data_IF_271512497845
#
_entry.id   IF_271512497845
#
_cell.length_a   1.000
_cell.length_b   1.000
_cell.length_c   1.000
_cell.angle_alpha   90.00
_cell.angle_beta   90.00
_cell.angle_gamma   90.00
#
_symmetry.space_group_name_H-M   'P 1'
#
loop_
_entity.id
_entity.type
_entity.pdbx_description
1 polymer ?
#
# COMPACT_ATOMS: atom_id res chain seq x y z
N UNK A 1 20.95 6.83 19.05
CA UNK A 1 20.05 6.86 18.27
C UNK A 1 18.58 6.28 18.63
N UNK A 2 17.34 6.87 18.83
CA UNK A 2 16.48 5.98 18.96
C UNK A 2 15.97 4.89 18.40
N UNK A 3 15.19 4.39 18.92
CA UNK A 3 14.90 2.97 18.15
C UNK A 3 14.16 3.77 17.07
N UNK A 4 12.88 4.50 17.11
CA UNK A 4 12.08 4.79 15.72
C UNK A 4 13.03 5.27 14.38
N UNK A 5 14.35 6.03 14.93
CA UNK A 5 14.76 6.85 13.95
C UNK A 5 15.79 6.03 12.91
N UNK A 6 16.00 4.95 14.12
CA UNK A 6 17.20 3.68 13.52
C UNK A 6 16.05 2.70 12.59
N UNK A 7 14.68 2.36 12.93
CA UNK A 7 13.90 1.96 11.98
C UNK A 7 13.40 2.87 10.36
N UNK A 8 13.17 4.21 10.63
CA UNK A 8 13.13 5.00 9.75
C UNK A 8 14.03 4.65 8.57
N UNK A 9 15.13 4.98 9.31
CA UNK A 9 16.67 5.47 8.07
C UNK A 9 16.52 3.97 7.33
N UNK A 10 16.32 2.81 8.04
CA UNK A 10 16.57 1.41 7.30
C UNK A 10 15.52 1.47 6.70
N UNK A 11 14.12 1.88 6.63
CA UNK A 11 13.53 1.47 5.77
C UNK A 11 13.73 2.82 4.78
N UNK A 12 13.79 3.71 5.06
CA UNK A 12 14.41 4.38 3.70
C UNK A 12 15.64 4.02 2.91
N UNK A 13 16.25 3.00 3.40
CA UNK A 13 17.25 2.66 2.68
C UNK A 13 16.76 0.97 1.71
N UNK A 14 15.74 0.78 2.75
CA UNK A 14 15.27 -0.69 1.90
C UNK A 14 14.41 -0.10 0.41
N UNK A 15 13.77 0.99 0.64
CA UNK A 15 13.11 1.73 -0.41
C UNK A 15 13.84 2.77 -1.30
N UNK A 16 15.11 2.78 -1.22
CA UNK A 16 15.81 3.59 -2.17
C UNK A 16 15.67 2.93 -3.88
N UNK A 17 15.11 2.16 -4.25
CA UNK A 17 14.83 1.39 -5.35
C UNK A 17 13.72 2.53 -6.09
N UNK A 18 12.78 3.27 -5.17
CA UNK A 18 11.75 3.71 -5.63
C UNK A 18 11.55 5.23 -6.05
N UNK A 19 13.21 5.49 -6.05
CA UNK A 19 13.41 7.04 -6.91
C UNK A 19 12.54 8.18 -6.81
N UNK A 20 12.06 8.28 -5.66
CA UNK A 20 11.03 9.18 -4.86
C UNK A 20 11.85 9.58 -4.01
N UNK A 21 10.68 10.92 -3.09
CA UNK A 21 10.88 11.74 -1.65
C UNK A 21 10.52 10.31 -0.85
N UNK A 22 11.07 9.73 -0.24
CA UNK A 22 10.44 8.81 0.78
C UNK A 22 9.16 9.31 1.13
N UNK A 23 8.01 8.65 0.89
CA UNK A 23 6.24 9.09 1.81
C UNK A 23 6.42 9.09 2.61
N UNK A 24 7.02 8.50 4.03
CA UNK A 24 6.67 8.51 5.25
C UNK A 24 7.61 9.48 6.66
N UNK A 25 7.05 10.28 7.03
CA UNK A 25 7.32 11.08 8.32
C UNK A 25 8.04 10.29 9.26
N UNK A 26 8.77 10.36 10.06
CA UNK A 26 9.38 10.21 11.33
C UNK A 26 8.31 10.86 12.46
N UNK A 27 7.61 10.42 13.63
CA UNK A 27 6.85 11.14 14.11
C UNK A 27 5.75 12.04 13.35
N UNK A 28 5.10 13.14 14.10
CA UNK A 28 3.85 13.60 13.37
C UNK A 28 4.73 14.81 12.44
N UNK A 29 3.93 14.45 11.04
CA UNK A 29 4.48 15.64 10.14
C UNK A 29 3.84 17.02 9.86
N UNK A 30 3.67 17.71 8.96
CA UNK A 30 2.96 18.86 8.77
C UNK A 30 1.38 19.16 9.07
N UNK A 31 0.77 17.96 8.91
CA UNK A 31 -0.71 17.92 9.07
C UNK A 31 -1.15 17.74 8.11
N UNK A 32 -0.65 17.15 6.71
CA UNK A 32 -1.83 17.53 5.49
C UNK A 32 -1.89 16.06 5.35
N UNK A 33 -2.29 15.36 6.23
CA UNK A 33 -2.69 13.59 5.87
C UNK A 33 -1.52 13.04 5.80
N UNK A 34 -0.29 13.61 6.15
CA UNK A 34 0.58 12.17 5.17
C UNK A 34 1.02 10.99 6.06
N UNK A 35 1.90 9.83 5.64
CA UNK A 35 1.68 8.83 6.17
C UNK A 35 2.66 9.13 7.14
N UNK A 36 2.46 8.68 8.95
CA UNK A 36 3.82 8.71 9.76
C UNK A 36 3.52 7.65 10.63
N UNK A 37 5.38 7.14 11.06
CA UNK A 37 5.68 6.52 12.06
C UNK A 37 6.16 6.44 13.01
N UNK A 38 5.80 6.02 14.17
CA UNK A 38 6.65 5.75 15.06
C UNK A 38 6.95 5.05 15.94
N UNK A 39 7.83 4.85 16.87
CA UNK A 39 7.25 3.80 18.21
C UNK A 39 7.80 4.27 19.63
N UNK A 40 6.69 3.18 20.78
CA UNK A 40 7.48 3.74 21.89
C UNK A 40 7.15 2.15 22.74
N UNK A 41 7.93 2.04 23.99
CA UNK A 41 7.74 0.87 24.55
C UNK A 41 6.47 0.71 24.63
N UNK A 42 5.90 1.77 25.33
CA UNK A 42 4.76 1.14 25.92
C UNK A 42 3.44 0.61 24.86
N UNK A 43 3.66 1.68 23.13
CA UNK A 43 2.64 1.23 22.19
C UNK A 43 3.13 0.63 21.40
N UNK A 44 4.25 0.15 20.97
CA UNK A 44 5.12 -1.11 20.33
C UNK A 44 5.18 0.20 19.06
N UNK A 45 5.43 -0.51 18.15
CA UNK A 45 5.15 0.16 16.38
C UNK A 45 3.95 0.69 16.30
N UNK A 46 4.21 2.24 15.66
CA UNK A 46 2.94 3.12 14.78
C UNK A 46 2.65 3.43 13.68
N UNK A 47 2.01 3.41 12.59
CA UNK A 47 1.65 3.64 11.61
C UNK A 47 0.41 4.73 11.82
N UNK A 48 0.25 5.89 11.01
CA UNK A 48 -0.84 6.39 11.19
C UNK A 48 -0.87 7.67 10.26
N UNK A 49 -2.02 8.14 9.58
CA UNK A 49 -2.36 9.84 8.96
C UNK A 49 -1.81 10.58 10.29
N UNK A 50 -1.58 12.20 9.56
CA UNK A 50 -1.75 12.80 10.59
C UNK A 50 -2.34 14.28 9.94
N UNK A 51 -3.28 14.59 10.03
CA UNK A 51 -4.27 15.85 9.53
C UNK A 51 -4.61 16.94 10.80
N UNK A 52 -4.22 18.08 10.30
CA UNK A 52 -5.11 19.10 11.45
C UNK A 52 -4.54 19.01 12.73
N UNK A 53 -3.14 18.45 13.02
CA UNK A 53 -3.08 18.51 14.33
C UNK A 53 -3.29 16.89 15.43
N UNK A 54 -4.22 16.08 14.01
CA UNK A 54 -4.29 14.79 15.15
C UNK A 54 -4.10 13.44 14.43
N UNK A 55 -4.24 12.65 15.04
CA UNK A 55 -3.80 11.20 14.24
C UNK A 55 -4.95 10.55 13.62
N UNK A 56 -5.11 9.92 12.90
CA UNK A 56 -5.74 9.11 12.44
C UNK A 56 -5.52 8.02 11.53
N UNK A 57 -6.54 6.77 11.13
CA UNK A 57 -6.22 5.66 11.17
C UNK A 57 -4.88 4.82 11.85
N UNK A 58 -4.72 4.95 13.13
CA UNK A 58 -3.91 4.04 13.79
C UNK A 58 -3.77 3.13 13.65
N UNK A 59 -2.55 2.03 13.11
CA UNK A 59 -1.81 0.88 12.82
C UNK A 59 -1.03 0.70 14.43
N UNK A 60 -1.30 -0.52 15.58
CA UNK A 60 -0.33 -0.54 16.39
C UNK A 60 0.19 -2.15 16.48
N UNK A 61 1.22 -2.08 16.32
CA UNK A 61 1.71 -3.99 16.63
C UNK A 61 2.99 -3.96 17.35
N UNK A 62 3.29 -4.73 17.95
CA UNK A 62 4.35 -5.22 18.88
C UNK A 62 5.60 -6.10 17.73
N UNK A 63 4.96 -6.79 16.67
CA UNK A 63 5.25 -7.46 15.95
C UNK A 63 6.22 -6.58 14.43
N UNK A 64 7.65 -6.21 14.57
CA UNK A 64 8.00 -5.68 13.68
C UNK A 64 7.55 -6.18 12.24
N UNK A 65 7.47 -7.49 11.93
CA UNK A 65 7.56 -7.52 10.55
C UNK A 65 6.56 -7.43 10.00
N UNK A 66 5.19 -7.60 11.23
CA UNK A 66 3.98 -7.07 10.56
C UNK A 66 3.99 -5.40 10.75
N UNK A 67 4.79 -4.69 11.18
CA UNK A 67 4.97 -3.43 11.43
C UNK A 67 5.50 -3.34 9.76
N UNK A 68 6.71 -4.08 9.37
CA UNK A 68 6.93 -3.40 7.95
C UNK A 68 6.33 -3.79 7.22
N UNK A 69 5.68 -5.03 6.72
CA UNK A 69 4.85 -5.60 5.69
C UNK A 69 3.84 -4.09 6.01
N UNK A 70 2.91 -3.76 6.59
CA UNK A 70 1.98 -2.59 7.17
C UNK A 70 2.57 -1.16 6.05
N UNK A 71 3.81 -0.81 6.42
CA UNK A 71 4.28 0.52 6.47
C UNK A 71 5.06 0.23 4.72
N UNK A 72 5.35 -1.07 4.08
CA UNK A 72 5.52 -0.87 2.84
C UNK A 72 4.33 -1.20 1.96
N UNK A 73 3.36 -1.58 2.34
CA UNK A 73 2.31 -1.67 1.75
C UNK A 73 1.58 -0.63 1.55
N UNK A 74 1.57 0.12 2.75
CA UNK A 74 0.88 1.76 2.05
C UNK A 74 2.21 2.78 1.28
N UNK A 75 3.17 2.33 1.45
CA UNK A 75 3.74 3.29 0.35
C UNK A 75 3.74 2.92 -0.85
N UNK A 76 3.78 1.04 -1.06
CA UNK A 76 3.29 0.72 -2.26
C UNK A 76 2.48 1.12 -2.94
N UNK A 77 1.24 1.45 -2.10
CA UNK A 77 0.09 1.64 -2.44
C UNK A 77 -0.07 3.10 -2.88
N UNK A 78 0.57 4.30 -2.08
CA UNK A 78 0.73 5.40 -3.02
C UNK A 78 0.97 5.45 -4.34
N UNK A 79 2.51 4.80 -4.31
CA UNK A 79 2.77 4.64 -5.44
C UNK A 79 1.69 4.25 -6.91
N UNK A 80 1.02 3.03 -6.09
CA UNK A 80 0.28 2.28 -7.14
C UNK A 80 -0.94 3.37 -7.67
N UNK A 81 -1.56 4.04 -6.57
CA UNK A 81 -2.34 5.19 -6.73
C UNK A 81 -1.86 6.38 -8.07
N UNK A 82 -0.71 6.91 -7.47
CA UNK A 82 0.46 7.72 -8.33
C UNK A 82 0.22 7.17 -10.04
N UNK A 83 0.52 6.08 -10.02
CA UNK A 83 0.74 5.33 -11.46
C UNK A 83 -0.70 5.60 -12.17
N UNK A 84 -1.85 4.99 -11.54
CA UNK A 84 -3.36 4.98 -12.00
C UNK A 84 -3.22 6.04 -12.45
N UNK A 85 -3.39 7.08 -12.05
CA UNK A 85 -3.48 8.86 -12.21
C UNK A 85 -3.19 9.11 -13.56
N UNK A 86 -1.85 8.90 -13.76
CA UNK A 86 -1.08 8.50 -14.86
C UNK A 86 -1.56 8.05 -15.86
N UNK A 87 -2.12 6.91 -15.99
CA UNK A 87 -2.16 6.23 -16.89
C UNK A 87 -3.81 5.71 -17.07
N UNK A 88 -4.35 7.01 -16.53
CA UNK A 88 -5.90 6.30 -16.75
C UNK A 88 -6.43 7.49 -17.57
N UNK A 89 -7.32 6.62 -18.52
CA UNK A 89 -7.82 7.49 -20.13
C UNK A 89 -9.15 8.05 -19.95
N UNK A 90 -9.44 8.93 -20.13
CA UNK A 90 -11.00 9.72 -20.36
C UNK A 90 -11.82 8.69 -20.65
N UNK A 91 -11.34 7.79 -21.87
CA UNK A 91 -12.70 6.56 -22.15
C UNK A 91 -12.41 5.87 -20.46
N UNK A 92 -12.28 5.47 -19.92
CA UNK A 92 -11.93 4.44 -19.20
C UNK A 92 -13.20 4.61 -18.18
N UNK A 93 -14.60 4.34 -18.07
CA UNK A 93 -15.67 4.36 -17.34
C UNK A 93 -15.69 3.34 -16.32
N UNK A 94 -15.80 3.80 -14.86
CA UNK A 94 -15.48 2.98 -13.73
C UNK A 94 -17.17 2.38 -13.94
N UNK A 95 -16.58 1.23 -14.13
CA UNK A 95 -17.67 -0.10 -13.91
C UNK A 95 -17.15 -1.31 -13.22
N UNK A 96 -18.10 -1.74 -12.22
CA UNK A 96 -17.00 -2.88 -11.46
C UNK A 96 -17.26 -3.70 -11.86
N UNK A 97 -18.50 -4.17 -12.81
CA UNK A 97 -18.30 -5.58 -13.45
C UNK A 97 -17.42 -5.26 -14.79
N UNK A 98 -16.72 -4.86 -15.09
CA UNK A 98 -15.83 -4.94 -15.75
C UNK A 98 -14.49 -4.33 -15.37
N UNK A 99 -14.07 -5.74 -15.22
CA UNK A 99 -12.37 -5.67 -14.85
C UNK A 99 -11.38 -4.87 -15.43
N UNK A 100 -11.56 -4.78 -17.03
CA UNK A 100 -10.10 -3.98 -17.78
C UNK A 100 -10.88 -2.63 -17.80
N UNK A 101 -11.89 -2.17 -17.05
CA UNK A 101 -12.42 -0.71 -16.82
C UNK A 101 -12.38 -0.34 -15.41
N UNK A 102 -11.95 -1.06 -15.01
CA UNK A 102 -11.64 -0.91 -13.20
C UNK A 102 -10.29 -0.43 -12.94
N UNK A 103 -10.59 1.09 -12.80
CA UNK A 103 -9.27 1.70 -12.56
C UNK A 103 -8.55 1.28 -11.35
N UNK A 104 -9.00 0.41 -10.36
CA UNK A 104 -8.36 -0.13 -9.10
C UNK A 104 -7.08 -1.16 -9.65
N UNK A 105 -7.93 -1.84 -10.95
CA UNK A 105 -7.09 -3.12 -11.03
C UNK A 105 -5.51 -2.36 -11.72
N UNK A 106 -5.26 -1.19 -11.87
CA UNK A 106 -4.31 -0.85 -12.05
C UNK A 106 -3.15 -0.32 -11.35
N UNK A 107 -3.95 0.48 -10.67
CA UNK A 107 -3.47 0.76 -8.94
C UNK A 107 -2.72 -0.83 -7.91
N UNK A 108 -3.50 -1.51 -7.97
CA UNK A 108 -3.48 -2.34 -6.98
C UNK A 108 -2.17 -3.47 -7.84
N UNK A 109 -2.19 -3.55 -9.00
CA UNK A 109 -1.52 -4.80 -9.91
C UNK A 109 0.14 -3.78 -9.83
N UNK A 110 0.34 -2.53 -10.05
CA UNK A 110 1.39 -1.68 -9.81
C UNK A 110 2.27 -1.86 -8.41
N UNK A 111 0.88 -1.64 -7.35
CA UNK A 111 0.95 -1.75 -5.78
C UNK A 111 2.03 -3.16 -5.62
N UNK A 112 1.50 -4.30 -6.00
CA UNK A 112 1.93 -5.59 -6.02
C UNK A 112 3.49 -6.16 -6.78
N UNK A 113 3.67 -4.94 -8.01
CA UNK A 113 4.85 -5.29 -8.79
C UNK A 113 5.82 -4.57 -7.75
N UNK A 114 5.92 -3.31 -7.27
CA UNK A 114 6.39 -2.80 -6.05
C UNK A 114 7.12 -3.56 -4.83
N UNK A 115 5.68 -4.49 -4.43
CA UNK A 115 6.01 -4.47 -3.45
C UNK A 115 6.89 -5.89 -3.51
N UNK A 116 6.68 -6.74 -4.56
CA UNK A 116 7.60 -8.11 -4.52
C UNK A 116 8.97 -7.54 -4.97
N UNK A 117 9.15 -6.29 -5.36
CA UNK A 117 10.50 -5.59 -5.16
C UNK A 117 11.62 -5.60 -3.91
N UNK A 118 10.57 -5.33 -3.02
CA UNK A 118 10.51 -5.66 -1.69
C UNK A 118 10.56 -7.03 -0.80
N UNK A 119 9.57 -7.75 -0.94
CA UNK A 119 9.97 -8.80 -0.78
C UNK A 119 8.72 -9.35 -1.16
N UNK A 120 9.14 -10.26 -2.32
CA UNK A 120 8.15 -11.82 -2.67
C UNK A 120 6.98 -12.31 -1.92
N UNK A 121 7.77 -12.35 -1.02
CA UNK A 121 6.42 -13.60 0.39
C UNK A 121 5.60 -12.44 0.56
N UNK A 122 5.16 -11.69 0.49
CA UNK A 122 3.98 -10.73 1.15
C UNK A 122 3.23 -10.65 -0.19
N UNK A 123 3.25 -11.18 -1.63
CA UNK A 123 2.41 -11.00 -2.40
C UNK A 123 1.06 -11.64 -2.73
N UNK A 124 1.24 -12.68 -1.69
CA UNK A 124 -0.32 -13.82 -1.62
C UNK A 124 -0.73 -13.11 -0.62
N UNK A 125 -0.73 -12.08 0.72
CA UNK A 125 -1.34 -11.79 1.58
C UNK A 125 -2.18 -10.49 0.79
N UNK A 126 -0.97 -9.33 -0.04
CA UNK A 126 -1.32 -8.20 0.17
C UNK A 126 -2.61 -8.53 -1.42
N UNK A 127 -2.09 -9.41 -2.17
CA UNK A 127 -2.98 -9.64 -3.20
C UNK A 127 -4.71 -10.49 -2.64
N UNK A 128 -4.73 -11.11 -1.85
CA UNK A 128 -6.11 -11.45 -0.99
C UNK A 128 -6.46 -10.42 -0.92
N UNK A 129 -6.10 -9.62 0.06
CA UNK A 129 -6.85 -8.20 0.15
C UNK A 129 -7.41 -6.93 -1.26
N UNK A 130 -6.82 -7.08 -1.78
CA UNK A 130 -7.14 -6.51 -3.08
C UNK A 130 -8.33 -7.16 -3.84
N UNK A 131 -7.82 -8.65 -3.77
CA UNK A 131 -9.18 -9.45 -4.67
C UNK A 131 -10.76 -9.62 -4.03
N UNK A 132 -10.63 -9.47 -2.90
CA UNK A 132 -11.40 -9.15 -1.76
C UNK A 132 -12.01 -7.38 -2.19
N UNK A 133 -11.27 -6.70 -2.18
CA UNK A 133 -11.78 -5.37 -2.61
C UNK A 133 -12.11 -5.10 -3.98
N UNK A 134 -11.77 -5.91 -5.22
CA UNK A 134 -12.14 -5.59 -6.78
C UNK A 134 -13.60 -6.84 -6.84
N UNK A 135 -13.85 -7.60 -5.88
CA UNK A 135 -15.00 -9.20 -5.91
C UNK A 135 -16.11 -7.59 -4.92
N UNK A 136 -16.18 -7.32 -4.30
CA UNK A 136 -16.34 -6.55 -3.58
C UNK A 136 -18.02 -5.87 -3.82
N UNK A 137 -17.78 -4.99 -5.10
CA UNK A 137 -18.90 -4.65 -5.52
C UNK A 137 -19.70 -5.30 -7.00
N UNK A 138 -18.82 -6.37 -7.35
CA UNK A 138 -19.42 -7.11 -8.29
C UNK A 138 -20.11 -8.17 -8.23
N UNK A 139 -20.93 -8.23 -9.58
CA UNK A 139 -22.73 -9.25 -9.48
C UNK A 139 -21.59 -10.79 -9.85
N UNK A 140 -20.63 -10.96 -10.00
CA UNK A 140 -20.27 -11.91 -10.58
C UNK A 140 -18.92 -12.01 -9.28
N UNK A 141 -18.22 -12.41 -8.76
CA UNK A 141 -17.24 -12.32 -7.56
C UNK A 141 -15.93 -13.33 -8.55
N UNK A 142 -15.83 -13.23 -9.45
CA UNK A 142 -14.67 -13.86 -9.97
C UNK A 142 -13.37 -13.49 -10.48
N UNK A 143 -13.37 -12.46 -10.13
CA UNK A 143 -11.96 -11.67 -9.77
C UNK A 143 -10.76 -12.70 -9.05
N UNK A 144 -9.75 -13.12 -9.62
CA UNK A 144 -8.80 -13.62 -9.43
C UNK A 144 -7.15 -13.15 -9.36
N UNK A 145 -6.22 -13.50 -8.53
CA UNK A 145 -4.84 -12.69 -9.04
C UNK A 145 -4.12 -13.94 -9.43
N UNK A 146 -3.53 -13.86 -10.94
CA UNK A 146 -2.95 -14.51 -11.72
C UNK A 146 -1.18 -14.32 -10.98
N UNK A 147 -1.05 -15.06 -10.14
CA UNK A 147 0.35 -14.93 -9.56
C UNK A 147 2.08 -14.96 -10.14
N UNK A 148 1.18 -15.63 -11.49
CA UNK A 148 2.86 -15.59 -12.90
C UNK A 148 3.11 -14.22 -13.00
N UNK A 149 1.71 -13.94 -13.99
CA UNK A 149 1.73 -12.96 -14.44
C UNK A 149 1.24 -11.20 -14.21
N UNK A 150 1.09 -11.48 -12.61
CA UNK A 150 1.08 -10.97 -11.69
C UNK A 150 -0.48 -9.76 -12.24
N UNK A 151 -1.06 -10.28 -12.47
CA UNK A 151 -2.13 -9.18 -12.85
C UNK A 151 -3.71 -9.89 -12.51
N UNK A 152 -4.67 -9.57 -12.43
CA UNK A 152 -6.21 -9.77 -11.92
C UNK A 152 -6.63 -9.69 -13.02
N UNK A 153 -7.39 -11.01 -13.00
CA UNK A 153 -8.35 -11.84 -14.37
C UNK A 153 -9.42 -12.00 -13.64
N UNK A 154 -10.39 -12.38 -14.30
CA UNK A 154 -11.76 -13.36 -14.24
C UNK A 154 -11.64 -14.49 -14.43
N UNK A 155 -12.76 -15.34 -13.85
CA UNK A 155 -12.77 -16.66 -14.42
C UNK A 155 -14.11 -16.75 -15.25
N UNK A 156 -14.34 -17.30 -16.01
CA UNK A 156 -15.19 -17.74 -17.11
C UNK A 156 -16.37 -18.15 -16.45
#
# INVERSE_FOLDING_TARGET
MDKAKQIYLEFKREADFLELDFPLFLGDGPGFGELCMDYSEQDGYMLYGYERGKRNSEFKTTDFEEFKYEVFLHICWYMGMEFELRHWKEDMRHDDNILETDTRKIAFEKTLQLLKMVNPAWIDKAAQGYTAYLNLWRENKNVYFDKEAMEFKVNS
#
